data_IF_956176280387
#
_entry.id   IF_956176280387
#
_cell.length_a   1.000
_cell.length_b   1.000
_cell.length_c   1.000
_cell.angle_alpha   90.00
_cell.angle_beta   90.00
_cell.angle_gamma   90.00
#
_symmetry.space_group_name_H-M   'P 1'
#
loop_
_entity.id
_entity.type
_entity.pdbx_description
1 polymer ?
#
# COMPACT_ATOMS: atom_id res chain seq x y z
N UNK A 1 -8.50 -7.80 13.30
CA UNK A 1 -6.93 -8.22 11.98
C UNK A 1 -7.98 -8.70 10.77
N UNK A 2 -8.81 -8.53 10.71
CA UNK A 2 -9.45 -8.96 9.11
C UNK A 2 -11.34 -8.19 9.55
N UNK A 3 -10.86 -6.68 8.91
CA UNK A 3 -12.32 -6.09 8.95
C UNK A 3 -12.83 -5.76 7.58
N UNK A 4 -11.66 -5.82 6.60
CA UNK A 4 -12.57 -5.62 5.45
C UNK A 4 -11.41 -6.51 4.25
N UNK A 5 -11.93 -7.26 3.34
CA UNK A 5 -11.81 -8.63 2.54
C UNK A 5 -11.17 -7.93 1.23
N UNK A 6 -11.34 -6.28 1.04
CA UNK A 6 -11.41 -5.72 -0.38
C UNK A 6 -9.72 -4.80 -0.04
N UNK A 7 -9.52 -4.46 1.45
CA UNK A 7 -8.27 -4.04 1.44
C UNK A 7 -6.75 -4.50 2.62
N UNK A 8 -5.77 -4.51 2.37
CA UNK A 8 -4.65 -4.74 2.89
C UNK A 8 -4.03 -3.52 3.88
N UNK A 9 -4.36 -4.00 5.16
CA UNK A 9 -3.71 -2.70 6.22
C UNK A 9 -2.63 -3.35 6.40
N UNK A 10 -1.34 -2.77 6.42
CA UNK A 10 0.11 -3.13 6.68
C UNK A 10 0.42 -2.21 8.27
N UNK A 11 0.64 -3.02 9.38
CA UNK A 11 1.17 -2.61 10.62
C UNK A 11 2.89 -2.39 10.20
N UNK A 12 2.96 -0.96 9.68
CA UNK A 12 4.27 -0.35 10.07
C UNK A 12 3.94 1.36 10.71
N UNK A 13 4.81 1.42 11.83
CA UNK A 13 5.15 3.52 11.40
C UNK A 13 6.06 3.97 10.37
N UNK A 14 5.95 5.30 10.63
CA UNK A 14 6.77 5.82 9.83
C UNK A 14 8.27 5.83 10.63
N UNK A 15 8.53 5.47 11.59
CA UNK A 15 9.84 5.01 12.43
C UNK A 15 10.69 3.71 12.29
N UNK A 16 9.50 2.88 11.74
CA UNK A 16 10.28 1.57 11.06
C UNK A 16 10.41 1.66 9.78
N UNK A 17 9.63 2.40 9.08
CA UNK A 17 10.03 2.64 7.57
C UNK A 17 10.89 3.24 7.16
N UNK A 18 11.57 4.21 8.37
CA UNK A 18 12.86 5.11 8.27
C UNK A 18 14.09 4.22 8.24
N UNK A 19 13.91 3.09 9.78
CA UNK A 19 15.06 2.14 10.23
C UNK A 19 15.07 1.77 9.08
N UNK A 20 14.15 0.78 8.55
CA UNK A 20 13.89 -0.29 7.42
C UNK A 20 14.86 0.17 5.97
N UNK A 21 15.05 1.52 5.69
CA UNK A 21 15.14 2.22 4.41
C UNK A 21 16.66 3.00 4.48
N UNK A 22 17.01 3.16 5.74
CA UNK A 22 18.52 4.19 6.43
C UNK A 22 17.85 5.50 5.80
N UNK A 23 16.45 5.84 6.13
CA UNK A 23 15.79 7.23 5.91
C UNK A 23 15.24 7.87 6.67
N UNK A 24 15.44 9.01 6.47
CA UNK A 24 14.86 9.90 7.95
C UNK A 24 13.35 9.82 8.16
N UNK A 25 12.96 10.03 9.12
CA UNK A 25 11.39 9.94 9.48
C UNK A 25 10.62 11.05 8.70
N UNK A 26 11.24 12.28 8.39
CA UNK A 26 10.88 13.01 8.01
C UNK A 26 10.81 12.90 6.18
N UNK A 27 11.83 11.96 5.44
CA UNK A 27 11.54 12.16 4.21
C UNK A 27 10.41 11.26 4.07
N UNK A 28 10.26 9.80 4.67
CA UNK A 28 8.94 9.46 4.65
C UNK A 28 7.78 9.82 4.96
N UNK A 29 8.00 10.58 5.88
CA UNK A 29 6.65 11.46 6.03
C UNK A 29 5.99 12.43 4.84
N UNK A 30 7.09 13.05 4.14
CA UNK A 30 6.72 13.82 3.27
C UNK A 30 6.15 12.76 2.09
N UNK A 31 6.46 10.82 1.97
CA UNK A 31 6.33 10.66 0.95
C UNK A 31 4.91 10.01 1.03
N UNK A 32 5.16 9.71 2.45
CA UNK A 32 3.51 9.22 3.11
C UNK A 32 2.45 10.39 2.63
N UNK A 33 2.82 11.62 2.81
CA UNK A 33 1.59 12.54 2.75
C UNK A 33 1.27 12.65 1.25
N UNK A 34 2.43 12.89 0.37
CA UNK A 34 2.08 13.06 -1.12
C UNK A 34 1.11 11.16 -1.58
N UNK A 35 0.94 10.14 -0.87
CA UNK A 35 0.38 9.24 -1.42
C UNK A 35 -0.87 9.62 -0.82
N UNK A 36 -0.93 10.08 0.32
CA UNK A 36 -2.27 10.32 1.12
C UNK A 36 -3.26 11.68 -0.11
N UNK A 37 -2.74 12.53 -0.36
CA UNK A 37 -3.68 13.72 -1.56
C UNK A 37 -3.46 12.90 -2.83
N UNK A 38 -2.43 12.11 -3.43
CA UNK A 38 -3.06 10.87 -4.39
C UNK A 38 -4.41 10.44 -4.15
N UNK A 39 -4.53 9.84 -3.23
CA UNK A 39 -5.77 9.06 -2.42
C UNK A 39 -5.23 7.77 -3.21
N UNK A 40 -4.23 7.37 -2.95
CA UNK A 40 -3.47 5.70 -3.30
C UNK A 40 -3.34 5.24 -1.61
N UNK A 41 -3.37 6.02 -0.48
CA UNK A 41 -3.23 5.42 0.28
C UNK A 41 -4.15 6.09 1.83
N UNK A 42 -4.59 5.43 2.96
CA UNK A 42 -5.15 6.40 3.74
C UNK A 42 -4.45 5.71 5.01
N UNK A 43 -3.44 6.89 6.00
CA UNK A 43 -3.42 6.32 7.24
C UNK A 43 -4.79 6.05 8.16
N UNK A 44 -4.58 5.40 9.26
CA UNK A 44 -5.77 4.65 10.25
C UNK A 44 -5.71 5.13 11.49
N UNK A 45 -3.93 4.92 11.63
CA UNK A 45 -3.71 4.97 13.00
C UNK A 45 -2.12 5.24 12.98
N UNK A 46 -1.39 5.76 14.16
CA UNK A 46 -0.09 5.65 14.33
C UNK A 46 0.32 4.43 14.16
N UNK A 47 0.65 4.19 12.78
CA UNK A 47 1.62 3.04 12.57
C UNK A 47 0.49 1.74 11.69
N UNK A 48 -0.54 2.41 11.10
CA UNK A 48 -1.43 1.86 9.82
C UNK A 48 -1.72 2.53 9.04
N UNK A 49 -1.38 1.57 7.99
CA UNK A 49 -1.83 2.12 6.58
C UNK A 49 -2.55 1.27 5.04
N UNK A 50 -3.54 1.83 5.16
CA UNK A 50 -4.74 1.48 4.12
C UNK A 50 -4.04 1.48 2.97
N UNK A 51 -3.93 0.43 2.23
CA UNK A 51 -3.73 0.90 0.60
C UNK A 51 -5.00 1.01 0.08
N UNK A 52 -5.18 1.93 -1.08
CA UNK A 52 -6.45 2.30 -1.73
C UNK A 52 -6.25 1.63 -2.94
N UNK A 53 -4.98 2.12 -3.86
CA UNK A 53 -4.57 1.50 -5.02
C UNK A 53 -3.77 1.19 -5.33
N UNK A 54 -3.34 0.07 -5.26
CA UNK A 54 -2.24 -1.03 -5.42
C UNK A 54 -1.29 -1.22 -6.78
N UNK A 55 -2.21 -1.01 -7.57
CA UNK A 55 -2.10 -0.88 -9.50
C UNK A 55 -1.20 0.48 -9.27
N UNK A 56 -1.53 1.69 -8.86
CA UNK A 56 -0.94 3.17 -9.23
C UNK A 56 0.45 3.42 -8.43
N UNK A 57 0.34 2.41 -6.91
CA UNK A 57 1.51 2.32 -6.28
C UNK A 57 2.50 1.66 -7.08
N UNK A 58 2.22 0.53 -7.33
CA UNK A 58 3.64 -0.29 -8.09
C UNK A 58 3.54 0.47 -9.31
N UNK A 59 3.13 1.28 -10.46
CA UNK A 59 3.14 1.78 -11.87
C UNK A 59 4.23 3.24 -11.02
N UNK A 60 4.35 3.94 -9.67
CA UNK A 60 5.29 4.96 -9.51
C UNK A 60 6.23 3.66 -9.03
N UNK A 61 6.26 2.82 -8.49
CA UNK A 61 7.56 2.18 -7.92
C UNK A 61 7.90 1.50 -9.18
N UNK A 62 7.82 1.73 -9.85
CA UNK A 62 8.51 0.33 -11.37
C UNK A 62 8.02 -1.04 -11.15
N UNK A 63 6.59 -1.40 -10.66
CA UNK A 63 6.78 -2.82 -9.83
C UNK A 63 5.68 -3.53 -11.07
N UNK A 64 5.99 -4.69 -11.09
CA UNK A 64 5.00 -5.44 -11.97
C UNK A 64 4.09 -5.82 -10.83
N UNK A 65 2.88 -5.39 -10.59
CA UNK A 65 1.90 -6.01 -9.84
C UNK A 65 1.60 -7.34 -10.50
N UNK A 66 1.61 -8.87 -9.12
CA UNK A 66 1.31 -10.01 -9.75
C UNK A 66 -0.10 -10.66 -9.59
N UNK A 67 -0.22 -9.77 -8.72
CA UNK A 67 -1.80 -9.93 -7.97
C UNK A 67 -2.91 -9.90 -9.31
N UNK A 68 -2.86 -9.51 -10.43
CA UNK A 68 -3.68 -9.51 -11.54
C UNK A 68 -3.76 -10.99 -12.32
N UNK A 69 -2.58 -11.48 -12.42
CA UNK A 69 -2.45 -13.32 -12.65
C UNK A 69 -3.47 -14.21 -11.73
N UNK A 70 -3.65 -13.67 -10.22
CA UNK A 70 -4.27 -14.58 -9.95
C UNK A 70 -6.09 -13.93 -10.03
N UNK A 71 -6.64 -13.18 -10.22
CA UNK A 71 -7.69 -12.50 -10.35
C UNK A 71 -8.30 -13.07 -11.38
N UNK A 72 -7.48 -12.65 -12.76
CA UNK A 72 -7.87 -12.86 -14.30
C UNK A 72 -7.72 -14.49 -14.42
N UNK A 73 -7.06 -15.63 -13.29
CA UNK A 73 -7.02 -17.33 -13.75
C UNK A 73 -8.45 -17.43 -12.79
N UNK A 74 -9.08 -16.70 -11.61
CA UNK A 74 -10.33 -17.05 -10.86
C UNK A 74 -11.13 -16.96 -11.65
N UNK A 75 -11.44 -15.92 -12.27
CA UNK A 75 -12.19 -15.71 -12.98
C UNK A 75 -13.30 -15.95 -14.21
N UNK A 76 -11.97 -16.67 -14.99
CA UNK A 76 -12.19 -17.24 -15.79
C UNK A 76 -12.91 -19.10 -15.45
N UNK A 77 -13.07 -19.58 -14.14
CA UNK A 77 -14.03 -20.23 -13.64
C UNK A 77 -15.39 -20.09 -13.52
N UNK A 78 -15.94 -19.06 -13.42
CA UNK A 78 -16.97 -18.68 -13.11
C UNK A 78 -18.23 -17.83 -14.24
N UNK A 79 -17.60 -18.76 -15.21
CA UNK A 79 -18.50 -18.46 -16.24
C UNK A 79 -19.01 -19.92 -17.37
#
# INVERSE_FOLDING_TARGET
>A
YLGDPEYKEIPLTRADIADFLGLTIETVSRTITKFKELKLIKTVDQGRVKILDAHRLAEIADLEVAWDRWEIDHNLRKS
#
